data_IF_695774839926
#
_entry.id   IF_695774839926
#
_cell.length_a   1.000
_cell.length_b   1.000
_cell.length_c   1.000
_cell.angle_alpha   90.00
_cell.angle_beta   90.00
_cell.angle_gamma   90.00
#
_symmetry.space_group_name_H-M   'P 1'
#
loop_
_entity.id
_entity.type
_entity.pdbx_description
1 polymer ?
#
# COMPACT_ATOMS: atom_id res chain seq x y z
N UNK A 1 18.77 9.41 24.11
CA UNK A 1 19.94 8.72 23.66
C UNK A 1 20.96 8.15 24.44
N UNK A 2 22.12 9.51 25.37
CA UNK A 2 23.10 9.16 26.03
C UNK A 2 22.09 8.09 27.28
N UNK A 3 21.31 7.96 28.04
CA UNK A 3 20.72 7.41 28.92
C UNK A 3 21.05 5.54 28.20
N UNK A 4 20.49 5.25 27.17
CA UNK A 4 20.38 4.27 26.78
C UNK A 4 21.33 3.49 25.85
N UNK A 5 22.99 4.59 25.45
CA UNK A 5 24.21 4.05 25.28
C UNK A 5 24.65 3.90 26.57
N UNK A 6 24.69 4.31 28.05
CA UNK A 6 25.67 4.18 29.06
C UNK A 6 24.74 3.04 29.52
N UNK A 7 23.58 2.20 28.99
CA UNK A 7 23.33 1.16 29.87
C UNK A 7 23.45 -0.18 28.84
N UNK A 8 23.55 0.18 27.35
CA UNK A 8 23.94 -0.61 26.62
C UNK A 8 25.72 -1.38 27.01
N UNK A 9 26.17 0.44 27.18
CA UNK A 9 27.75 -0.13 27.46
C UNK A 9 28.60 -0.81 28.52
N UNK A 10 27.33 -1.44 29.51
CA UNK A 10 27.49 -2.22 30.72
C UNK A 10 27.58 -3.68 30.37
N UNK A 11 26.93 -3.92 29.13
CA UNK A 11 26.96 -5.32 28.67
C UNK A 11 27.97 -5.81 27.56
N UNK A 12 27.64 -4.73 26.71
CA UNK A 12 28.24 -4.91 25.16
C UNK A 12 29.17 -3.78 25.05
N UNK A 13 30.43 -4.05 23.98
CA UNK A 13 31.17 -3.02 23.59
C UNK A 13 30.01 -2.59 22.43
N UNK A 14 30.47 -1.32 21.92
CA UNK A 14 29.68 -0.82 20.53
C UNK A 14 31.04 -0.90 19.81
N UNK A 15 30.26 -1.35 18.13
CA UNK A 15 31.29 -1.91 16.94
C UNK A 15 30.32 -1.01 15.94
N UNK A 16 31.16 0.01 15.42
CA UNK A 16 30.58 0.76 14.28
C UNK A 16 30.80 0.02 12.75
N UNK A 17 31.87 -0.65 12.57
CA UNK A 17 32.10 -1.49 11.64
C UNK A 17 31.34 -2.74 11.18
N UNK A 18 30.13 -2.93 12.05
CA UNK A 18 29.02 -4.03 11.83
C UNK A 18 28.95 -3.30 10.58
N UNK A 19 28.52 -5.23 9.81
CA UNK A 19 27.88 -4.68 8.23
C UNK A 19 26.13 -4.62 8.23
N UNK A 20 25.67 -4.61 9.54
CA UNK A 20 24.45 -4.29 9.59
C UNK A 20 24.15 -3.17 9.23
N UNK A 21 25.38 -2.29 10.14
CA UNK A 21 24.09 -0.83 10.23
C UNK A 21 24.27 -0.03 8.88
N UNK A 22 25.36 -0.36 8.02
CA UNK A 22 25.55 0.27 6.84
C UNK A 22 24.76 -0.80 6.19
N UNK A 23 24.16 -1.44 6.15
CA UNK A 23 22.73 -2.18 5.78
C UNK A 23 21.44 -1.49 6.12
N UNK A 24 21.52 -1.07 7.33
CA UNK A 24 20.16 -0.31 7.68
C UNK A 24 20.58 1.15 7.31
N UNK A 25 21.83 1.79 6.65
CA UNK A 25 21.93 2.84 6.78
C UNK A 25 21.62 2.73 4.68
N UNK A 26 22.37 1.70 4.44
CA UNK A 26 21.53 2.24 2.75
C UNK A 26 20.23 1.69 2.89
N UNK A 27 19.13 1.22 3.21
CA UNK A 27 18.06 1.27 3.48
C UNK A 27 17.19 2.51 3.70
N UNK A 28 17.68 3.01 4.61
CA UNK A 28 17.20 4.54 4.92
C UNK A 28 17.47 5.21 3.44
N UNK A 29 18.72 5.72 2.90
CA UNK A 29 19.14 6.33 1.73
C UNK A 29 18.44 5.78 0.73
N UNK A 30 17.91 4.72 0.28
CA UNK A 30 16.91 3.96 -0.66
C UNK A 30 15.31 4.70 -0.30
N UNK A 31 15.06 4.36 0.74
CA UNK A 31 13.99 4.89 1.49
C UNK A 31 13.18 6.13 1.48
N UNK A 32 14.34 7.17 1.53
CA UNK A 32 14.25 8.49 1.62
C UNK A 32 14.72 8.99 0.08
N UNK A 33 14.65 8.00 -0.72
CA UNK A 33 15.21 8.46 -2.31
C UNK A 33 16.11 9.34 -2.74
N UNK A 34 16.99 9.12 -1.81
CA UNK A 34 18.63 9.87 -2.43
C UNK A 34 18.89 8.78 -3.14
N UNK A 35 19.62 9.51 -4.35
CA UNK A 35 20.19 8.21 -5.42
C UNK A 35 21.61 7.85 -4.88
N UNK A 36 22.21 8.53 -4.13
CA UNK A 36 23.45 7.49 -3.33
C UNK A 36 24.02 8.13 -2.31
N UNK A 37 25.08 7.71 -1.69
CA UNK A 37 25.60 7.79 -0.05
C UNK A 37 26.10 9.19 -0.12
N UNK A 38 26.72 9.77 -0.97
CA UNK A 38 27.00 11.57 -1.17
C UNK A 38 25.90 12.57 -1.08
N UNK A 39 25.56 11.94 -2.06
CA UNK A 39 23.81 12.97 -1.84
C UNK A 39 23.08 13.31 -0.57
N UNK A 40 22.99 12.00 -0.20
CA UNK A 40 22.82 11.48 1.49
C UNK A 40 23.47 12.38 2.77
N UNK A 41 24.91 12.37 2.42
CA UNK A 41 25.53 13.26 3.36
C UNK A 41 25.85 14.13 3.11
N UNK A 42 25.90 15.01 2.12
CA UNK A 42 25.44 16.62 2.03
C UNK A 42 23.92 16.96 2.47
N UNK A 43 23.13 15.96 2.03
CA UNK A 43 21.65 16.67 3.26
C UNK A 43 22.02 16.84 4.02
N UNK A 44 22.76 15.91 5.09
CA UNK A 44 23.28 15.57 6.35
C UNK A 44 23.82 16.80 7.14
N UNK A 45 25.04 17.68 6.54
CA UNK A 45 25.78 18.58 6.14
C UNK A 45 25.00 19.71 6.64
N UNK A 46 23.75 19.75 6.10
CA UNK A 46 23.20 21.36 6.00
C UNK A 46 22.35 21.07 7.68
N UNK A 47 22.52 20.17 8.29
CA UNK A 47 21.79 19.90 9.59
C UNK A 47 22.80 19.77 10.82
N UNK A 48 24.31 19.81 10.71
CA UNK A 48 25.26 19.61 11.15
C UNK A 48 25.59 18.31 11.68
N UNK A 49 25.05 17.46 10.95
CA UNK A 49 24.97 15.66 11.12
C UNK A 49 25.88 14.99 10.51
N UNK A 50 27.04 14.32 10.60
CA UNK A 50 27.52 13.07 9.58
C UNK A 50 27.38 12.21 9.71
N UNK A 51 27.89 11.68 8.66
CA UNK A 51 27.31 10.06 8.43
C UNK A 51 27.73 8.95 9.71
N UNK A 52 29.13 9.27 10.27
CA UNK A 52 29.32 8.75 11.73
C UNK A 52 28.45 9.17 12.99
N UNK A 53 28.02 9.74 12.98
CA UNK A 53 26.90 10.04 14.45
C UNK A 53 25.84 9.57 13.64
N UNK A 54 25.11 9.42 12.74
CA UNK A 54 24.12 8.37 12.62
C UNK A 54 24.30 7.10 12.74
N UNK A 55 25.02 6.64 11.94
CA UNK A 55 25.91 4.88 12.54
C UNK A 55 25.81 4.96 13.91
N UNK A 56 26.21 5.85 14.46
CA UNK A 56 26.49 5.75 15.95
C UNK A 56 25.28 5.82 16.54
N UNK A 57 24.40 6.08 16.20
CA UNK A 57 22.97 6.49 16.24
C UNK A 57 22.56 4.92 16.03
N UNK A 58 22.50 4.56 15.24
CA UNK A 58 21.48 3.52 14.44
C UNK A 58 22.21 2.18 15.21
N UNK A 59 23.51 1.95 15.54
CA UNK A 59 23.82 0.98 16.33
C UNK A 59 23.33 1.25 17.92
N UNK A 60 23.16 2.36 18.37
CA UNK A 60 22.83 2.28 19.50
C UNK A 60 21.25 1.70 19.71
N UNK A 61 20.44 2.43 18.86
CA UNK A 61 19.14 1.77 19.00
C UNK A 61 19.13 0.45 18.28
N UNK A 62 19.64 -0.03 17.33
CA UNK A 62 19.64 -1.52 17.35
C UNK A 62 20.06 -2.48 18.47
N UNK A 63 21.45 -1.91 19.29
CA UNK A 63 21.84 -2.59 20.66
C UNK A 63 20.64 -2.69 21.73
N UNK A 64 20.16 -1.70 22.02
CA UNK A 64 18.87 -1.22 22.37
C UNK A 64 17.99 -2.05 22.56
N UNK A 65 17.05 -2.51 21.18
CA UNK A 65 16.32 -3.23 20.66
C UNK A 65 16.69 -5.20 20.97
N UNK A 66 17.93 -5.47 20.84
CA UNK A 66 18.52 -6.59 21.13
C UNK A 66 18.32 -6.75 22.77
N UNK A 67 19.16 -5.88 23.62
CA UNK A 67 19.05 -5.58 24.68
C UNK A 67 17.57 -6.16 25.40
N UNK A 68 16.60 -4.81 25.27
CA UNK A 68 15.05 -5.62 24.87
C UNK A 68 14.67 -6.84 24.86
N UNK A 69 15.20 -7.43 23.84
CA UNK A 69 14.59 -8.45 22.58
C UNK A 69 15.51 -9.67 23.71
N UNK A 70 16.09 -10.00 24.28
CA UNK A 70 16.92 -10.36 24.88
C UNK A 70 16.69 -10.97 26.62
N UNK A 71 15.87 -9.98 27.26
CA UNK A 71 15.71 -9.19 28.42
C UNK A 71 14.32 -9.97 28.26
N UNK A 72 13.32 -9.48 27.32
CA UNK A 72 11.73 -9.40 28.08
C UNK A 72 11.19 -10.61 26.68
N UNK A 73 11.57 -11.31 25.71
CA UNK A 73 11.16 -12.10 24.78
C UNK A 73 10.39 -13.03 25.10
N UNK A 74 10.77 -13.50 26.78
CA UNK A 74 9.61 -14.61 27.39
C UNK A 74 8.81 -14.17 28.07
N UNK A 75 8.62 -12.88 27.96
CA UNK A 75 7.20 -12.06 28.48
C UNK A 75 6.31 -12.13 27.63
N UNK A 76 6.87 -12.02 26.44
CA UNK A 76 5.83 -11.41 25.42
C UNK A 76 4.82 -12.93 25.08
N UNK A 77 3.76 -12.24 25.15
CA UNK A 77 2.84 -13.61 25.28
C UNK A 77 1.54 -13.19 24.26
N UNK A 78 1.78 -14.16 23.26
CA UNK A 78 0.78 -14.23 21.75
C UNK A 78 -0.43 -14.99 21.79
N UNK A 79 -1.53 -14.35 22.16
CA UNK A 79 -2.68 -15.35 21.50
C UNK A 79 -2.95 -15.36 20.32
N UNK A 80 -2.46 -16.48 19.83
CA UNK A 80 -2.69 -16.81 17.94
C UNK A 80 -4.08 -17.52 18.17
N UNK A 81 -4.67 -17.73 18.76
CA UNK A 81 -6.17 -18.07 18.57
C UNK A 81 -7.04 -17.00 18.16
N UNK A 82 -6.73 -15.54 19.25
CA UNK A 82 -7.40 -14.20 18.89
C UNK A 82 -6.80 -13.90 17.66
N UNK A 83 -5.72 -13.97 17.41
CA UNK A 83 -5.35 -13.43 15.89
C UNK A 83 -5.97 -14.19 14.89
N UNK A 84 -6.00 -15.21 14.55
CA UNK A 84 -6.51 -15.75 14.15
C UNK A 84 -7.98 -16.00 14.06
N UNK A 85 -8.81 -15.68 14.58
CA UNK A 85 -10.62 -14.76 14.87
C UNK A 85 -10.30 -13.64 14.17
N UNK A 86 -9.42 -12.74 14.32
CA UNK A 86 -9.30 -11.99 13.49
C UNK A 86 -9.29 -11.92 12.06
N UNK A 87 -8.25 -12.67 11.23
CA UNK A 87 -8.00 -12.76 9.86
C UNK A 87 -9.72 -13.69 9.52
N UNK A 88 -9.97 -14.43 10.36
CA UNK A 88 -11.26 -15.67 10.03
C UNK A 88 -12.09 -14.00 9.62
N UNK A 89 -12.70 -12.98 10.77
CA UNK A 89 -13.36 -12.27 10.20
C UNK A 89 -13.05 -11.12 9.43
N UNK A 90 -11.95 -11.13 9.45
CA UNK A 90 -11.35 -10.20 7.88
C UNK A 90 -11.71 -10.28 6.81
N UNK A 91 -11.94 -12.43 6.87
CA UNK A 91 -11.77 -12.94 5.17
C UNK A 91 -13.62 -12.75 5.31
N UNK A 92 -14.27 -13.07 6.05
CA UNK A 92 -15.83 -13.35 6.25
C UNK A 92 -16.66 -11.96 5.75
N UNK A 93 -15.87 -10.96 5.68
CA UNK A 93 -16.66 -9.68 6.16
C UNK A 93 -15.92 -8.84 4.56
N UNK A 94 -15.04 -9.40 4.28
CA UNK A 94 -14.60 -8.69 2.61
C UNK A 94 -14.92 -9.43 1.48
N UNK A 95 -14.94 -8.68 0.83
CA UNK A 95 -15.47 -9.46 -0.50
C UNK A 95 -14.97 -8.72 -1.55
N UNK A 96 -14.62 -8.77 -2.96
CA UNK A 96 -13.83 -8.33 -3.69
C UNK A 96 -15.16 -8.18 -5.06
N UNK A 97 -15.38 -6.64 -4.91
CA UNK A 97 -16.85 -6.66 -5.88
C UNK A 97 -15.98 -6.94 -7.64
N UNK A 98 -16.58 -7.52 -8.38
CA UNK A 98 -16.20 -7.41 -9.72
C UNK A 98 -17.24 -7.01 -10.60
N UNK A 99 -16.81 -6.87 -11.35
CA UNK A 99 -17.92 -5.99 -12.86
C UNK A 99 -17.47 -7.16 -14.36
N UNK A 100 -18.41 -7.51 -14.89
CA UNK A 100 -17.98 -8.25 -16.26
C UNK A 100 -18.54 -6.92 -17.23
N UNK A 101 -17.81 -6.25 -18.06
CA UNK A 101 -17.46 -5.08 -18.46
C UNK A 101 -18.05 -5.21 -20.06
N UNK A 102 -18.21 -4.44 -20.86
CA UNK A 102 -17.84 -4.36 -21.92
C UNK A 102 -17.90 -2.87 -22.22
N UNK A 103 -17.31 -2.34 -23.06
CA UNK A 103 -16.33 -0.78 -23.63
C UNK A 103 -17.15 -0.48 -25.60
N UNK A 104 -17.39 0.63 -24.79
CA UNK A 104 -16.95 1.76 -26.20
C UNK A 104 -16.16 2.73 -26.32
N UNK A 105 -14.93 3.00 -26.85
CA UNK A 105 -14.09 3.72 -26.64
C UNK A 105 -14.10 4.44 -28.14
N UNK A 106 -14.52 5.86 -28.38
CA UNK A 106 -14.63 6.86 -29.06
C UNK A 106 -13.87 8.09 -29.07
N UNK A 107 -13.38 8.75 -30.25
CA UNK A 107 -12.41 9.76 -30.35
C UNK A 107 -13.88 11.06 -30.91
N UNK A 108 -13.88 12.07 -31.11
CA UNK A 108 -14.16 13.09 -31.30
C UNK A 108 -13.74 13.86 -32.73
N UNK A 109 -13.99 13.65 -34.04
CA UNK A 109 -13.61 14.17 -35.33
C UNK A 109 -13.13 15.51 -35.30
N UNK A 110 -12.47 16.28 -35.72
CA UNK A 110 -12.42 17.82 -35.96
C UNK A 110 -13.63 18.43 -36.36
N UNK A 111 -14.79 18.08 -36.66
CA UNK A 111 -15.86 19.22 -36.57
C UNK A 111 -17.06 18.61 -36.48
N UNK A 112 -16.96 17.19 -35.12
CA UNK A 112 -18.12 17.28 -34.63
C UNK A 112 -17.48 17.42 -33.15
N UNK A 113 -18.58 17.52 -32.12
CA UNK A 113 -19.23 17.79 -30.90
C UNK A 113 -19.07 16.38 -30.39
N UNK A 114 -18.61 16.44 -29.20
CA UNK A 114 -18.64 15.31 -28.04
C UNK A 114 -20.38 14.99 -28.18
N UNK A 115 -21.15 15.78 -28.03
CA UNK A 115 -22.41 15.67 -27.86
C UNK A 115 -23.26 15.05 -28.97
N UNK A 116 -22.58 15.30 -30.37
CA UNK A 116 -23.10 14.59 -31.82
C UNK A 116 -22.73 13.51 -31.59
N UNK A 117 -21.22 13.13 -31.92
CA UNK A 117 -20.38 11.47 -31.71
C UNK A 117 -21.39 10.88 -30.28
N UNK A 118 -21.75 11.11 -29.49
CA UNK A 118 -22.43 10.72 -28.33
C UNK A 118 -23.57 10.00 -28.73
N UNK A 119 -24.46 10.76 -29.05
CA UNK A 119 -25.93 10.44 -29.81
C UNK A 119 -26.30 9.99 -31.06
N UNK A 120 -25.08 9.63 -31.70
CA UNK A 120 -24.96 8.80 -32.94
C UNK A 120 -25.04 6.95 -32.07
N UNK A 121 -23.79 7.36 -31.18
CA UNK A 121 -23.21 5.81 -30.75
C UNK A 121 -24.70 5.46 -29.86
N UNK A 122 -25.26 6.31 -29.26
CA UNK A 122 -26.46 6.18 -28.14
C UNK A 122 -27.51 5.40 -29.13
N UNK A 123 -28.38 6.31 -30.23
CA UNK A 123 -28.90 5.40 -31.01
C UNK A 123 -28.62 4.11 -31.42
N UNK A 124 -27.27 4.31 -32.18
CA UNK A 124 -27.08 2.71 -32.58
C UNK A 124 -27.07 1.74 -31.67
N UNK A 125 -27.00 2.38 -30.26
CA UNK A 125 -27.21 1.31 -29.30
C UNK A 125 -28.52 0.62 -28.77
N UNK A 126 -29.33 1.61 -28.85
CA UNK A 126 -30.78 1.69 -29.24
C UNK A 126 -31.49 0.65 -30.30
N UNK A 127 -30.45 0.58 -31.43
CA UNK A 127 -31.32 0.15 -32.39
C UNK A 127 -30.75 -1.06 -33.02
N UNK A 128 -29.02 -1.65 -32.38
CA UNK A 128 -28.53 -2.48 -32.82
C UNK A 128 -27.92 -3.26 -31.43
N UNK A 129 -27.78 -2.78 -30.56
CA UNK A 129 -27.27 -3.47 -29.41
C UNK A 129 -26.21 -2.65 -28.76
N UNK A 130 -25.43 -3.07 -27.96
CA UNK A 130 -24.08 -2.62 -27.48
C UNK A 130 -23.13 -3.46 -28.12
N UNK A 131 -23.39 -4.28 -28.21
CA UNK A 131 -22.58 -5.40 -28.66
C UNK A 131 -22.22 -5.07 -30.29
N UNK A 132 -22.88 -4.96 -31.31
CA UNK A 132 -23.04 -4.51 -32.65
C UNK A 132 -22.46 -3.31 -32.51
N UNK A 133 -22.88 -2.01 -31.81
CA UNK A 133 -22.32 -0.62 -31.65
C UNK A 133 -20.74 -0.25 -31.32
N UNK A 134 -20.46 -1.06 -30.60
CA UNK A 134 -19.10 -1.46 -30.39
C UNK A 134 -18.41 -2.01 -31.71
N UNK A 135 -18.81 -2.87 -32.37
CA UNK A 135 -18.25 -3.33 -33.11
C UNK A 135 -18.20 -2.37 -34.63
N UNK A 136 -19.10 -1.25 -34.79
CA UNK A 136 -18.80 -0.24 -35.39
C UNK A 136 -18.18 1.16 -34.89
N UNK A 137 -18.55 1.68 -33.99
CA UNK A 137 -18.12 2.75 -33.50
C UNK A 137 -16.50 2.82 -32.91
N UNK A 138 -15.99 1.86 -31.99
CA UNK A 138 -14.93 1.49 -30.87
C UNK A 138 -13.50 1.57 -31.56
N UNK A 139 -13.03 2.10 -31.12
CA UNK A 139 -11.72 2.22 -31.55
C UNK A 139 -10.89 1.66 -30.46
N UNK A 140 -11.49 0.55 -29.73
CA UNK A 140 -10.43 -0.14 -28.70
C UNK A 140 -10.20 -1.74 -29.61
N UNK A 141 -9.17 -2.23 -29.31
CA UNK A 141 -9.12 -3.53 -29.92
C UNK A 141 -10.29 -4.79 -29.43
N UNK A 142 -10.84 -4.46 -28.56
CA UNK A 142 -12.39 -5.38 -27.91
C UNK A 142 -13.26 -5.30 -28.49
N UNK A 143 -13.69 -3.99 -29.52
CA UNK A 143 -14.33 -3.73 -30.48
C UNK A 143 -14.43 -4.92 -31.22
N UNK A 144 -13.94 -5.94 -31.63
CA UNK A 144 -13.88 -7.06 -32.72
C UNK A 144 -14.27 -8.11 -32.07
N UNK A 145 -14.93 -8.53 -30.73
CA UNK A 145 -15.27 -9.22 -29.75
C UNK A 145 -16.52 -8.53 -29.02
N UNK A 146 -17.07 -7.42 -29.86
CA UNK A 146 -18.62 -6.76 -29.33
C UNK A 146 -18.33 -5.80 -28.26
N UNK A 147 -16.75 -5.19 -27.54
CA UNK A 147 -16.34 -4.50 -26.89
C UNK A 147 -16.49 -5.33 -25.73
N UNK A 148 -16.38 -6.44 -26.12
CA UNK A 148 -15.75 -7.65 -24.30
C UNK A 148 -15.04 -7.12 -23.81
N UNK A 149 -14.75 -6.62 -22.25
CA UNK A 149 -13.80 -7.16 -21.30
C UNK A 149 -13.25 -7.77 -20.58
N UNK A 150 -14.50 -8.62 -19.95
CA UNK A 150 -14.78 -9.37 -19.25
C UNK A 150 -14.72 -8.81 -18.03
N UNK A 151 -14.19 -9.92 -16.84
CA UNK A 151 -14.35 -9.68 -15.39
C UNK A 151 -13.23 -8.53 -14.61
N UNK A 152 -13.55 -7.44 -14.29
CA UNK A 152 -12.53 -6.52 -14.14
C UNK A 152 -13.11 -6.45 -12.02
N UNK A 153 -11.97 -6.37 -11.37
CA UNK A 153 -11.96 -6.27 -9.91
C UNK A 153 -12.12 -4.68 -9.96
N UNK A 154 -12.79 -4.05 -9.08
CA UNK A 154 -13.57 -2.71 -8.17
C UNK A 154 -12.26 -1.91 -7.99
N UNK A 155 -10.99 -2.88 -7.49
CA UNK A 155 -9.98 -1.94 -7.57
C UNK A 155 -8.96 -2.09 -8.30
N UNK A 156 -9.06 -2.38 -9.30
CA UNK A 156 -8.38 -2.17 -10.78
C UNK A 156 -9.22 -0.75 -11.43
N UNK A 157 -10.20 -0.33 -11.39
CA UNK A 157 -10.73 0.64 -11.66
C UNK A 157 -10.42 2.24 -10.86
N UNK A 158 -10.46 2.72 -11.76
CA UNK A 158 -10.11 4.23 -11.50
C UNK A 158 -11.37 4.96 -10.38
N UNK A 159 -11.62 6.60 -9.68
CA UNK A 159 -12.33 6.57 -8.83
C UNK A 159 -13.53 6.91 -9.74
N UNK A 160 -12.97 7.40 -10.87
CA UNK A 160 -13.81 8.45 -12.12
C UNK A 160 -14.45 7.23 -12.73
N UNK A 161 -13.92 6.13 -13.30
CA UNK A 161 -15.18 5.03 -13.92
C UNK A 161 -15.92 4.65 -12.60
N UNK A 162 -15.34 4.29 -11.44
CA UNK A 162 -16.48 3.89 -10.24
C UNK A 162 -17.87 4.89 -9.86
N UNK A 163 -17.48 5.70 -9.80
CA UNK A 163 -18.24 6.90 -9.98
C UNK A 163 -19.75 7.13 -11.10
N UNK A 164 -18.83 6.45 -11.95
CA UNK A 164 -19.59 6.48 -13.30
C UNK A 164 -20.88 5.21 -13.36
N UNK A 165 -20.21 4.08 -12.84
CA UNK A 165 -20.92 2.59 -12.74
C UNK A 165 -21.86 1.94 -11.81
N UNK A 166 -21.44 2.72 -10.51
CA UNK A 166 -21.34 2.10 -9.26
C UNK A 166 -23.03 2.36 -8.96
N UNK A 167 -23.74 2.83 -9.90
CA UNK A 167 -25.41 2.71 -9.38
C UNK A 167 -25.93 2.35 -10.91
N UNK A 168 -25.31 1.83 -11.67
CA UNK A 168 -25.53 1.05 -13.64
C UNK A 168 -25.88 -0.17 -12.52
N UNK A 169 -27.28 -0.64 -12.93
CA UNK A 169 -27.40 -2.17 -13.35
C UNK A 169 -26.94 -3.46 -14.29
N UNK A 170 -26.87 -4.33 -14.26
CA UNK A 170 -27.03 -5.07 -15.53
C UNK A 170 -27.77 -4.18 -16.64
N UNK A 171 -26.92 -5.02 -17.69
CA UNK A 171 -27.51 -4.26 -19.03
C UNK A 171 -27.10 -3.10 -19.27
N UNK A 172 -27.69 -2.14 -18.09
CA UNK A 172 -26.69 -0.64 -18.18
C UNK A 172 -25.14 -0.05 -18.60
N UNK A 173 -25.44 0.87 -19.23
CA UNK A 173 -24.23 1.65 -19.54
C UNK A 173 -24.15 2.91 -19.10
N UNK A 174 -23.12 3.22 -19.50
CA UNK A 174 -22.63 4.91 -18.60
C UNK A 174 -22.96 5.95 -19.43
N UNK A 175 -23.29 6.87 -19.08
CA UNK A 175 -22.49 8.57 -20.07
C UNK A 175 -20.85 8.32 -20.23
N UNK A 176 -20.54 9.01 -20.81
CA UNK A 176 -19.27 8.72 -21.70
C UNK A 176 -18.33 9.81 -20.41
N UNK A 177 -17.58 8.94 -20.17
CA UNK A 177 -16.11 9.28 -19.67
C UNK A 177 -14.69 9.42 -20.21
N UNK A 178 -14.65 10.87 -19.84
CA UNK A 178 -13.02 10.99 -20.58
C UNK A 178 -12.04 10.09 -20.26
N UNK A 179 -10.95 9.66 -21.28
CA UNK A 179 -9.99 8.99 -21.26
C UNK A 179 -8.87 9.71 -22.45
N UNK A 180 -8.05 10.23 -21.62
CA UNK A 180 -7.24 11.22 -22.38
C UNK A 180 -7.84 12.36 -23.38
N UNK A 181 -7.67 11.72 -24.83
CA UNK A 181 -8.16 12.69 -25.86
C UNK A 181 -9.30 11.84 -26.42
N UNK A 182 -10.01 10.40 -25.82
CA UNK A 182 -10.98 9.56 -25.89
C UNK A 182 -12.22 9.71 -25.28
N UNK A 183 -13.13 9.02 -25.60
CA UNK A 183 -14.24 9.23 -24.52
C UNK A 183 -14.82 7.19 -24.24
N UNK A 184 -14.84 7.08 -23.29
CA UNK A 184 -15.09 5.42 -22.89
C UNK A 184 -16.87 5.73 -22.40
N UNK A 185 -17.30 4.71 -23.11
CA UNK A 185 -18.97 4.39 -22.87
C UNK A 185 -18.56 2.68 -22.16
N UNK A 186 -19.20 2.51 -20.76
CA UNK A 186 -18.91 1.32 -19.80
C UNK A 186 -19.97 0.56 -20.04
N UNK A 187 -20.77 -0.53 -20.36
CA UNK A 187 -21.94 -1.37 -20.10
C UNK A 187 -21.64 -2.23 -19.04
N UNK A 188 -22.26 -2.20 -17.85
CA UNK A 188 -21.95 -3.56 -17.08
C UNK A 188 -23.14 -4.82 -17.71
N UNK A 189 -22.71 -5.87 -18.35
CA UNK A 189 -22.93 -7.20 -17.65
C UNK A 189 -23.56 -7.71 -16.75
N UNK A 190 -22.78 -7.95 -15.93
CA UNK A 190 -23.28 -8.69 -14.75
C UNK A 190 -22.27 -8.25 -13.82
N UNK A 191 -22.07 -8.56 -12.33
CA UNK A 191 -21.93 -8.12 -10.98
C UNK A 191 -21.62 -9.39 -10.25
N UNK A 192 -20.28 -8.73 -9.73
CA UNK A 192 -20.48 -10.66 -8.57
C UNK A 192 -19.63 -10.24 -7.38
N UNK A 193 -20.04 -10.63 -6.24
CA UNK A 193 -18.87 -10.29 -5.21
C UNK A 193 -18.35 -11.80 -5.12
N UNK A 194 -16.83 -12.09 -5.36
CA UNK A 194 -15.81 -12.78 -4.84
C UNK A 194 -15.77 -12.57 -3.70
N UNK A 195 -15.37 -14.02 -2.95
CA UNK A 195 -14.82 -14.21 -2.04
C UNK A 195 -13.26 -13.51 -1.58
N UNK A 196 -13.41 -12.56 -0.70
CA UNK A 196 -11.47 -12.54 -0.10
C UNK A 196 -10.80 -13.38 -0.31
N UNK A 197 -9.94 -13.89 -1.12
CA UNK A 197 -8.62 -14.51 -0.81
C UNK A 197 -7.52 -14.26 0.03
N UNK A 198 -6.86 -14.86 1.24
CA UNK A 198 -5.89 -14.29 1.89
C UNK A 198 -5.44 -15.51 2.37
N UNK A 199 -3.88 -15.73 2.10
CA UNK A 199 -2.93 -16.49 2.88
C UNK A 199 -2.89 -16.35 4.44
N UNK A 200 -4.05 -17.07 4.70
CA UNK A 200 -3.88 -16.98 6.31
C UNK A 200 -2.92 -17.13 7.39
N UNK A 201 -1.98 -18.37 6.80
CA UNK A 201 -0.96 -18.49 7.61
C UNK A 201 0.04 -17.00 7.33
N UNK A 202 0.40 -16.94 6.55
CA UNK A 202 1.19 -15.61 6.24
C UNK A 202 0.63 -14.42 6.94
N UNK A 203 -0.16 -13.95 6.92
CA UNK A 203 -0.88 -13.03 7.48
C UNK A 203 -1.28 -12.83 9.10
N UNK A 204 -1.26 -14.24 9.57
CA UNK A 204 -1.11 -14.77 10.56
C UNK A 204 0.43 -14.63 11.24
N UNK A 205 1.38 -14.99 10.66
CA UNK A 205 3.06 -14.82 11.09
C UNK A 205 3.66 -13.16 11.22
N UNK A 206 2.52 -12.15 9.98
CA UNK A 206 2.59 -11.14 10.71
C UNK A 206 2.21 -10.76 11.33
N UNK A 207 0.67 -10.59 11.42
CA UNK A 207 -0.21 -10.26 12.79
C UNK A 207 1.04 -10.57 14.03
N UNK A 208 1.37 -11.72 14.39
CA UNK A 208 2.43 -12.26 15.43
C UNK A 208 3.88 -11.33 15.64
N UNK A 209 3.88 -11.10 14.42
CA UNK A 209 5.33 -10.00 14.60
C UNK A 209 4.59 -8.68 14.94
N UNK A 210 4.09 -8.10 14.32
CA UNK A 210 3.46 -6.79 14.73
C UNK A 210 3.24 -6.57 16.56
N UNK A 211 2.92 -7.65 16.60
CA UNK A 211 2.12 -7.65 18.36
C UNK A 211 3.37 -7.93 19.20
N UNK A 212 4.08 -8.90 18.83
CA UNK A 212 5.25 -9.03 19.53
C UNK A 212 6.04 -7.40 19.29
N UNK A 213 6.54 -7.02 18.70
CA UNK A 213 7.09 -5.59 18.67
C UNK A 213 6.65 -4.66 19.25
N UNK A 214 5.10 -4.94 19.01
CA UNK A 214 4.29 -3.39 20.25
C UNK A 214 4.23 -3.78 21.56
N UNK A 215 4.62 -5.12 21.90
CA UNK A 215 4.89 -5.46 23.32
C UNK A 215 5.94 -5.23 23.58
N UNK A 216 7.28 -5.82 23.25
CA UNK A 216 8.45 -5.67 23.38
C UNK A 216 8.84 -3.59 23.56
N UNK A 217 8.61 -3.31 22.66
CA UNK A 217 8.48 -1.55 22.71
C UNK A 217 7.62 -1.52 24.14
N UNK A 218 7.01 -2.02 24.51
CA UNK A 218 6.24 -1.11 25.79
C UNK A 218 7.01 -1.53 27.02
N UNK A 219 7.55 -3.03 26.69
CA UNK A 219 9.04 -3.41 27.59
C UNK A 219 10.04 -2.55 27.82
N UNK A 220 10.39 -1.91 26.56
CA UNK A 220 11.53 -1.12 26.66
C UNK A 220 10.97 0.59 26.98
N UNK A 221 9.60 0.51 26.57
CA UNK A 221 9.88 2.33 27.36
C UNK A 221 9.45 2.11 28.96
N UNK A 222 8.84 0.98 29.64
CA UNK A 222 8.72 0.61 30.99
C UNK A 222 10.40 0.48 31.66
N UNK A 223 11.14 -0.02 30.72
CA UNK A 223 12.59 -0.25 31.35
C UNK A 223 13.15 0.91 31.11
N UNK A 224 13.32 1.76 30.01
CA UNK A 224 13.56 2.87 29.79
C UNK A 224 13.35 4.07 31.06
N UNK A 225 12.19 4.09 31.60
CA UNK A 225 11.21 4.92 32.47
C UNK A 225 12.29 4.16 33.95
N UNK A 226 12.16 3.37 33.78
CA UNK A 226 12.87 2.81 35.63
C UNK A 226 14.59 3.32 35.22
N UNK A 227 15.12 3.00 34.08
CA UNK A 227 16.56 3.38 34.46
C UNK A 227 16.83 4.99 34.19
N UNK A 228 16.06 5.53 33.81
CA UNK A 228 15.92 7.05 33.74
C UNK A 228 15.57 7.61 35.28
N UNK A 229 14.98 7.14 35.76
CA UNK A 229 14.43 7.63 37.45
C UNK A 229 15.72 6.97 38.47
N UNK A 230 16.52 6.58 38.10
CA UNK A 230 17.57 6.03 38.51
C UNK A 230 19.23 6.77 38.18
N UNK A 231 18.94 7.50 37.33
CA UNK A 231 20.17 8.10 36.48
C UNK A 231 20.19 9.53 37.52
N UNK A 232 21.43 9.72 37.72
CA UNK A 232 21.83 11.10 38.39
C UNK A 232 22.15 11.68 37.12
N UNK A 233 21.22 13.15 36.70
CA UNK A 233 21.85 13.81 35.71
C UNK A 233 21.83 14.85 36.20
N UNK A 234 23.50 15.36 35.62
CA UNK A 234 23.97 16.78 36.35
C UNK A 234 24.32 17.20 35.07
N UNK A 235 23.16 18.69 35.05
CA UNK A 235 24.09 19.39 34.41
C UNK A 235 24.93 20.44 34.28
N UNK A 236 26.05 20.18 33.34
CA UNK A 236 27.06 21.66 33.76
C UNK A 236 27.30 22.92 33.14
#
# INVERSE_FOLDING_TARGET
>A
EIIRKIEILKYIELNQDNPQIDSVLNNLINKLNFSNKNEFENYLQNFDVSIDDLKKKIEIENEWKNMIYIKYNKSVNINKEDLMLKIDNLVKNNYIQEYNLSEIIFSTKNNTTYNDEFKKIKNSIEDNGFENTANLYSISDSSKVGGKIGWVAKKNLSVAIIDKIKNLKKDQYSEPIKIGNDFLILKINETRKKPFEMDKEAELEKMIMIETTKQLDKFSNIFYNKIKLNAKISEF
#
